data_IF_020018591450
#
_entry.id   IF_020018591450
#
_cell.length_a   1.000
_cell.length_b   1.000
_cell.length_c   1.000
_cell.angle_alpha   90.00
_cell.angle_beta   90.00
_cell.angle_gamma   90.00
#
_symmetry.space_group_name_H-M   'P 1'
#
loop_
_entity.id
_entity.type
_entity.pdbx_description
1 polymer ?
#
# COMPACT_ATOMS: atom_id res chain seq x y z
N UNK A 1 9.27 -53.95 -2.42
CA UNK A 1 10.33 -53.58 -2.11
C UNK A 1 11.19 -53.50 -3.51
N UNK A 2 12.25 -53.06 -3.40
CA UNK A 2 13.34 -52.64 -4.38
C UNK A 2 13.60 -52.78 -5.81
N UNK A 3 14.00 -51.79 -6.54
CA UNK A 3 15.02 -50.80 -6.91
C UNK A 3 15.24 -50.15 -8.90
N UNK A 4 15.27 -48.87 -8.46
CA UNK A 4 15.20 -47.85 -9.64
C UNK A 4 17.11 -48.05 -9.40
N UNK A 5 17.36 -47.13 -10.75
CA UNK A 5 18.53 -46.83 -11.06
C UNK A 5 19.50 -47.90 -12.10
N UNK A 6 19.02 -47.76 -13.67
CA UNK A 6 20.58 -48.11 -14.43
C UNK A 6 21.07 -46.93 -14.64
N UNK A 7 21.69 -45.99 -14.23
CA UNK A 7 22.68 -44.64 -14.65
C UNK A 7 23.23 -45.14 -15.96
N UNK A 8 23.88 -45.98 -16.22
CA UNK A 8 24.89 -46.27 -17.04
C UNK A 8 24.49 -46.04 -18.82
N UNK A 9 23.20 -45.92 -18.69
CA UNK A 9 22.37 -45.49 -20.41
C UNK A 9 22.41 -44.28 -21.05
N UNK A 10 22.50 -43.35 -19.50
CA UNK A 10 21.93 -41.94 -19.84
C UNK A 10 23.57 -41.65 -19.62
N UNK A 11 24.69 -41.35 -19.72
CA UNK A 11 25.49 -41.33 -19.46
C UNK A 11 26.40 -41.27 -21.13
N UNK A 12 25.89 -42.66 -21.67
CA UNK A 12 26.29 -42.81 -22.75
C UNK A 12 25.86 -41.89 -24.46
N UNK A 13 24.47 -41.43 -24.30
CA UNK A 13 24.21 -40.18 -24.95
C UNK A 13 24.49 -39.05 -24.24
N UNK A 14 24.91 -38.23 -23.26
CA UNK A 14 25.33 -36.96 -23.54
C UNK A 14 27.11 -37.08 -23.75
N UNK A 15 27.64 -38.33 -23.64
CA UNK A 15 29.35 -38.26 -24.37
C UNK A 15 28.64 -38.27 -25.84
N UNK A 16 28.14 -38.31 -26.31
CA UNK A 16 28.26 -38.77 -28.37
C UNK A 16 27.68 -37.38 -28.62
N UNK A 17 27.07 -36.57 -28.25
CA UNK A 17 26.25 -35.27 -28.60
C UNK A 17 27.38 -34.03 -28.17
N UNK A 18 27.78 -33.74 -27.19
CA UNK A 18 28.86 -32.82 -26.62
C UNK A 18 30.24 -32.62 -26.54
N UNK A 19 30.95 -32.41 -27.49
CA UNK A 19 32.45 -31.99 -27.23
C UNK A 19 32.66 -31.03 -26.34
N UNK A 20 32.46 -30.87 -25.37
CA UNK A 20 32.34 -29.65 -24.12
C UNK A 20 33.44 -30.54 -23.11
N UNK A 21 34.75 -29.07 -22.78
CA UNK A 21 35.41 -29.86 -21.90
C UNK A 21 34.98 -29.97 -20.11
N UNK A 22 34.08 -29.58 -19.58
CA UNK A 22 32.99 -29.66 -18.35
C UNK A 22 32.09 -31.17 -18.60
N UNK A 23 31.55 -31.95 -19.24
CA UNK A 23 30.84 -32.33 -18.99
C UNK A 23 31.01 -33.93 -18.44
N UNK A 24 31.97 -33.52 -17.66
CA UNK A 24 32.89 -34.53 -16.23
C UNK A 24 32.71 -34.25 -14.89
N UNK A 25 32.39 -33.21 -14.71
CA UNK A 25 31.95 -32.17 -12.93
C UNK A 25 30.57 -32.46 -12.20
N UNK A 26 30.70 -32.70 -11.05
CA UNK A 26 29.47 -32.45 -10.66
C UNK A 26 28.85 -31.46 -10.29
N UNK A 27 27.49 -31.28 -10.63
CA UNK A 27 26.97 -30.32 -10.47
C UNK A 27 27.36 -28.74 -9.11
N UNK A 28 28.16 -29.41 -7.98
CA UNK A 28 28.36 -28.73 -7.02
C UNK A 28 29.62 -27.67 -7.32
N UNK A 29 29.97 -27.59 -8.36
CA UNK A 29 31.77 -27.30 -8.54
C UNK A 29 31.18 -25.78 -9.77
N UNK A 30 29.84 -25.97 -10.33
CA UNK A 30 29.64 -24.77 -11.70
C UNK A 30 29.12 -23.61 -11.22
N UNK A 31 29.05 -23.52 -9.22
CA UNK A 31 28.08 -22.71 -8.74
C UNK A 31 29.08 -21.56 -8.75
N UNK A 32 30.22 -22.31 -7.81
CA UNK A 32 31.33 -20.91 -7.09
C UNK A 32 32.03 -20.63 -8.19
N UNK A 33 32.53 -20.68 -9.85
CA UNK A 33 32.67 -19.78 -10.92
C UNK A 33 32.52 -18.28 -10.47
N UNK A 34 33.55 -17.68 -10.49
CA UNK A 34 33.73 -15.78 -10.40
C UNK A 34 33.04 -15.67 -11.89
N UNK A 35 32.15 -14.94 -11.72
CA UNK A 35 31.21 -14.57 -13.13
C UNK A 35 31.85 -13.39 -13.67
N UNK A 36 33.02 -12.48 -13.76
CA UNK A 36 32.74 -11.44 -14.35
C UNK A 36 32.36 -11.60 -15.91
N UNK A 37 31.37 -10.50 -16.20
CA UNK A 37 30.76 -10.10 -17.29
C UNK A 37 29.49 -10.82 -18.22
N UNK A 38 28.18 -10.08 -18.36
CA UNK A 38 27.32 -10.24 -19.25
C UNK A 38 26.82 -11.94 -19.08
N UNK A 39 25.35 -11.09 -18.44
CA UNK A 39 23.84 -11.78 -18.84
C UNK A 39 23.47 -11.96 -20.39
N UNK A 40 23.70 -12.79 -20.67
CA UNK A 40 23.34 -14.03 -22.05
C UNK A 40 23.04 -15.07 -22.43
N UNK A 41 24.10 -15.69 -21.43
CA UNK A 41 23.95 -17.49 -21.56
C UNK A 41 22.74 -18.27 -20.39
N UNK A 42 22.47 -17.51 -19.41
CA UNK A 42 21.09 -18.37 -18.99
C UNK A 42 19.92 -18.10 -19.61
N UNK A 43 19.78 -17.59 -20.45
CA UNK A 43 18.54 -17.50 -21.07
C UNK A 43 18.28 -18.50 -22.29
N UNK A 44 19.81 -18.95 -22.18
CA UNK A 44 19.75 -20.35 -23.73
C UNK A 44 20.08 -21.36 -22.79
N UNK A 45 20.44 -21.52 -21.83
CA UNK A 45 19.83 -23.01 -21.05
C UNK A 45 18.36 -23.44 -20.75
N UNK A 46 17.71 -22.07 -20.62
CA UNK A 46 16.34 -22.63 -20.95
C UNK A 46 15.57 -22.74 -21.97
N UNK A 47 16.02 -22.34 -23.09
CA UNK A 47 15.42 -22.74 -24.39
C UNK A 47 16.23 -23.78 -25.20
N UNK A 48 17.01 -24.57 -24.66
CA UNK A 48 17.41 -25.95 -24.81
C UNK A 48 16.69 -26.82 -24.37
N UNK A 49 16.18 -26.95 -23.00
CA UNK A 49 15.17 -27.93 -22.43
C UNK A 49 13.73 -28.54 -22.68
N UNK A 50 13.11 -26.98 -23.62
CA UNK A 50 11.82 -27.37 -24.02
C UNK A 50 11.86 -27.78 -25.33
N UNK A 51 13.12 -28.60 -26.15
CA UNK A 51 12.80 -28.87 -26.99
C UNK A 51 12.70 -30.83 -27.45
N UNK A 52 13.17 -31.09 -26.14
CA UNK A 52 13.69 -32.81 -25.84
C UNK A 52 12.50 -33.14 -25.21
N UNK A 53 11.35 -33.91 -25.59
CA UNK A 53 10.35 -34.14 -25.01
C UNK A 53 10.17 -35.51 -24.57
N UNK A 54 11.32 -35.96 -22.90
CA UNK A 54 11.46 -36.79 -22.53
C UNK A 54 11.31 -36.81 -21.53
N UNK A 55 11.08 -35.60 -20.55
CA UNK A 55 10.30 -35.35 -19.78
C UNK A 55 8.86 -34.39 -18.98
N UNK A 56 7.86 -35.56 -18.86
CA UNK A 56 6.37 -35.26 -18.36
C UNK A 56 6.89 -34.16 -17.10
N UNK A 57 6.81 -32.82 -17.46
CA UNK A 57 7.30 -31.36 -17.09
C UNK A 57 6.15 -30.97 -16.05
N UNK A 58 4.95 -32.06 -15.93
CA UNK A 58 3.94 -31.62 -15.17
C UNK A 58 4.07 -32.29 -13.56
N UNK A 59 5.19 -32.93 -13.32
CA UNK A 59 5.24 -32.90 -11.58
C UNK A 59 6.02 -33.03 -11.25
N UNK A 60 7.28 -32.36 -11.77
CA UNK A 60 8.83 -31.84 -11.33
C UNK A 60 8.86 -30.56 -10.96
N UNK A 61 7.89 -29.32 -11.70
CA UNK A 61 7.97 -28.15 -11.99
C UNK A 61 6.38 -27.36 -11.40
N UNK A 62 5.94 -27.85 -10.42
CA UNK A 62 4.60 -27.01 -9.95
C UNK A 62 4.73 -26.69 -8.79
N UNK A 63 6.31 -26.37 -8.38
CA UNK A 63 6.63 -25.77 -6.75
C UNK A 63 7.66 -24.70 -6.81
N UNK A 64 7.70 -24.46 -7.96
CA UNK A 64 8.90 -23.32 -7.74
C UNK A 64 9.21 -21.76 -8.97
N UNK A 65 7.31 -21.16 -8.97
CA UNK A 65 7.76 -19.99 -9.43
C UNK A 65 5.85 -20.00 -8.65
N UNK A 66 5.52 -19.67 -7.48
CA UNK A 66 4.50 -18.75 -7.25
C UNK A 66 4.13 -17.79 -8.05
N UNK A 67 3.06 -18.11 -9.20
CA UNK A 67 2.46 -16.60 -10.18
C UNK A 67 1.78 -15.58 -9.33
N UNK A 68 2.48 -14.55 -8.63
CA UNK A 68 1.20 -13.54 -8.07
C UNK A 68 1.01 -12.48 -9.22
N UNK A 69 -0.20 -12.51 -8.88
CA UNK A 69 -0.81 -11.37 -10.52
C UNK A 69 0.17 -10.20 -10.00
N UNK A 70 0.41 -8.99 -11.08
CA UNK A 70 0.81 -7.94 -11.13
C UNK A 70 -0.62 -7.18 -10.39
N UNK A 71 -1.41 -7.32 -11.09
CA UNK A 71 -2.67 -6.45 -10.05
C UNK A 71 -2.31 -6.26 -8.23
N UNK A 72 -1.63 -7.57 -7.58
CA UNK A 72 -1.63 -7.59 -6.51
C UNK A 72 -0.49 -6.96 -5.76
N UNK A 73 0.50 -6.87 -6.31
CA UNK A 73 2.32 -6.00 -6.02
C UNK A 73 1.36 -4.63 -6.07
N UNK A 74 0.36 -4.12 -7.04
CA UNK A 74 0.09 -2.86 -7.16
C UNK A 74 -1.23 -2.82 -6.32
N UNK A 75 -2.06 -3.73 -6.02
CA UNK A 75 -2.51 -3.02 -4.67
C UNK A 75 -1.66 -3.27 -2.97
N UNK A 76 -0.85 -4.11 -3.02
CA UNK A 76 0.08 -3.68 -2.19
C UNK A 76 0.59 -2.57 -1.93
N UNK A 77 1.33 -2.18 -2.63
CA UNK A 77 1.79 -0.73 -2.65
C UNK A 77 1.09 0.37 -2.46
N UNK A 78 -0.06 0.16 -2.88
CA UNK A 78 -1.44 1.06 -2.76
C UNK A 78 -2.08 1.10 -0.98
N UNK A 79 -1.67 -0.13 -0.55
CA UNK A 79 -2.32 -0.50 0.63
C UNK A 79 -1.37 0.42 1.75
N UNK A 80 -1.93 1.17 2.59
CA UNK A 80 -1.40 2.02 3.78
C UNK A 80 -0.04 0.74 4.48
N UNK A 81 -0.67 -0.47 4.86
CA UNK A 81 0.24 -1.43 5.38
C UNK A 81 1.49 -1.81 4.62
N UNK A 82 1.92 -1.38 3.80
CA UNK A 82 3.11 -1.77 2.29
C UNK A 82 3.43 -1.22 1.96
N UNK A 83 3.16 0.47 1.55
CA UNK A 83 3.56 1.09 1.15
C UNK A 83 4.73 1.54 1.37
N UNK A 84 5.48 1.51 3.04
CA UNK A 84 6.26 1.66 3.47
C UNK A 84 7.42 0.88 3.52
N UNK A 85 7.10 -1.27 2.96
CA UNK A 85 8.15 -1.55 2.85
C UNK A 85 9.35 -0.94 1.83
N UNK A 86 10.17 -2.08 1.63
CA UNK A 86 11.17 -2.31 0.41
C UNK A 86 10.90 -3.24 -0.93
N UNK A 87 11.06 -2.83 -1.84
CA UNK A 87 11.19 -3.91 -2.43
C UNK A 87 11.45 -5.70 -2.52
N UNK A 88 12.42 -5.75 -1.26
CA UNK A 88 12.50 -7.01 -0.88
C UNK A 88 11.36 -7.49 -0.09
N UNK A 89 11.30 -6.71 1.09
CA UNK A 89 10.21 -7.14 1.96
C UNK A 89 9.09 -7.04 1.26
N UNK A 90 8.45 -6.14 0.75
CA UNK A 90 7.32 -6.35 -0.15
C UNK A 90 7.38 -7.40 -1.14
N UNK A 91 8.20 -8.26 -1.80
CA UNK A 91 8.35 -9.66 -2.57
C UNK A 91 8.38 -10.46 -1.40
N UNK A 92 8.98 -10.41 -0.07
CA UNK A 92 8.41 -11.29 0.62
C UNK A 92 7.38 -11.33 1.43
N UNK A 93 6.78 -10.60 1.44
CA UNK A 93 5.08 -10.51 1.73
C UNK A 93 4.53 -11.37 0.48
N UNK A 94 4.70 -10.96 -0.78
CA UNK A 94 3.81 -11.41 -2.07
C UNK A 94 3.70 -13.18 -1.74
N UNK A 95 5.15 -13.41 -2.05
CA UNK A 95 5.83 -14.86 -1.87
C UNK A 95 4.69 -15.84 -0.85
N UNK A 96 4.33 -14.97 0.28
CA UNK A 96 3.88 -15.67 1.65
C UNK A 96 2.35 -15.61 1.55
N UNK A 97 1.84 -14.70 0.62
CA UNK A 97 0.24 -14.15 0.31
C UNK A 97 -0.23 -15.81 0.14
N UNK A 98 -1.49 -15.88 0.54
CA UNK A 98 -2.51 -16.98 -0.53
C UNK A 98 -3.41 -17.14 -0.78
N UNK A 99 -3.87 -17.40 -1.73
CA UNK A 99 -5.16 -17.13 -2.82
C UNK A 99 -6.06 -17.77 -1.66
N UNK A 100 -7.14 -17.28 -1.59
CA UNK A 100 -8.44 -18.11 -0.96
C UNK A 100 -9.59 -17.11 -1.87
N UNK A 101 -10.22 -17.96 -2.26
CA UNK A 101 -11.69 -17.72 -2.97
C UNK A 101 -12.99 -18.18 -2.28
N UNK A 102 -13.96 -17.34 -2.23
CA UNK A 102 -14.84 -17.83 -1.37
C UNK A 102 -16.56 -16.89 -2.37
N UNK A 103 -17.41 -17.68 -1.94
CA UNK A 103 -18.89 -17.65 -2.61
C UNK A 103 -19.51 -16.52 -2.24
N UNK A 104 -20.86 -15.67 -2.81
CA UNK A 104 -21.13 -14.71 -1.99
C UNK A 104 -22.03 -15.03 -0.91
N UNK A 105 -22.68 -14.11 0.24
CA UNK A 105 -23.10 -14.44 1.59
C UNK A 105 -22.41 -15.70 2.19
N UNK A 106 -21.06 -15.68 2.04
CA UNK A 106 -20.07 -16.23 3.08
C UNK A 106 -19.47 -15.94 4.14
N UNK A 107 -19.75 -15.53 6.12
CA UNK A 107 -19.04 -14.97 6.51
C UNK A 107 -17.62 -15.62 6.86
N UNK A 108 -16.69 -14.77 6.31
CA UNK A 108 -15.79 -14.82 6.26
C UNK A 108 -14.57 -14.56 7.75
N UNK A 109 -15.13 -13.60 8.22
CA UNK A 109 -14.63 -12.63 9.53
C UNK A 109 -15.93 -12.67 10.33
N UNK A 110 -15.95 -13.15 11.86
CA UNK A 110 -16.94 -12.68 12.92
C UNK A 110 -16.28 -11.69 13.99
N UNK A 111 -17.37 -10.95 13.95
CA UNK A 111 -16.57 -9.82 15.38
C UNK A 111 -16.77 -11.11 16.85
N UNK A 112 -15.39 -10.39 17.39
CA UNK A 112 -15.14 -10.84 18.42
C UNK A 112 -14.09 -12.18 18.61
N UNK A 113 -13.74 -13.03 17.49
CA UNK A 113 -12.93 -13.82 16.85
C UNK A 113 -11.39 -13.42 17.16
N UNK A 114 -11.01 -14.21 17.22
CA UNK A 114 -9.67 -14.14 16.99
C UNK A 114 -8.81 -14.07 15.78
N UNK A 115 -7.61 -12.68 15.39
CA UNK A 115 -7.59 -12.44 13.97
C UNK A 115 -6.16 -13.05 13.63
N UNK A 116 -6.08 -13.86 13.11
CA UNK A 116 -4.73 -14.71 12.64
C UNK A 116 -4.11 -14.48 11.53
N UNK A 117 -5.03 -14.05 10.36
CA UNK A 117 -4.68 -13.53 9.49
C UNK A 117 -4.87 -11.94 9.12
N UNK A 118 -5.03 -11.34 7.85
CA UNK A 118 -5.68 -10.12 7.00
C UNK A 118 -5.82 -10.85 5.42
N UNK A 119 -6.97 -9.87 5.10
CA UNK A 119 -7.16 -9.97 3.72
C UNK A 119 -7.17 -8.98 2.75
N UNK A 120 -6.71 -9.04 1.40
CA UNK A 120 -6.77 -8.14 0.34
C UNK A 120 -7.68 -8.81 -1.03
N UNK A 121 -8.75 -7.77 -1.34
CA UNK A 121 -9.30 -8.29 -2.24
C UNK A 121 -8.77 -7.57 -3.62
N UNK A 122 -8.78 -9.00 -4.46
CA UNK A 122 -8.46 -8.84 -5.94
C UNK A 122 -9.41 -8.56 -6.37
N UNK A 123 -10.72 -9.07 -6.27
CA UNK A 123 -12.37 -8.94 -7.08
C UNK A 123 -13.44 -9.40 -6.26
N UNK A 124 -14.60 -8.70 -6.37
CA UNK A 124 -15.75 -9.31 -5.46
C UNK A 124 -16.03 -7.84 -4.28
N UNK A 125 -17.22 -8.12 -4.02
CA UNK A 125 -17.18 -7.03 -2.65
C UNK A 125 -17.22 -7.58 -1.78
N UNK A 126 -17.19 -7.48 -0.36
CA UNK A 126 -17.64 -7.61 0.80
C UNK A 126 -18.18 -6.48 2.21
N UNK A 127 -19.26 -6.63 2.81
CA UNK A 127 -19.58 -5.87 4.15
C UNK A 127 -18.88 -5.96 5.13
N UNK A 128 -18.44 -5.11 5.91
CA UNK A 128 -17.58 -4.98 7.53
C UNK A 128 -19.17 -4.82 8.16
N UNK A 129 -19.29 -5.24 9.24
CA UNK A 129 -21.10 -5.13 10.01
C UNK A 129 -20.12 -5.14 11.12
N UNK A 130 -20.95 -4.23 12.28
CA UNK A 130 -20.53 -4.25 14.06
C UNK A 130 -22.49 -4.69 14.38
N UNK A 131 -22.11 -4.86 15.88
CA UNK A 131 -23.40 -5.28 16.47
C UNK A 131 -23.36 -4.04 17.17
N UNK A 132 -24.44 -2.97 17.12
CA UNK A 132 -24.80 -1.54 17.89
C UNK A 132 -26.18 -1.76 17.91
N UNK A 133 -26.44 -1.74 19.36
CA UNK A 133 -27.58 -1.52 20.03
C UNK A 133 -28.66 -3.01 19.94
N UNK A 134 -27.56 -4.08 19.30
CA UNK A 134 -28.38 -5.22 19.01
C UNK A 134 -28.70 -5.94 17.94
N UNK A 135 -28.43 -4.63 16.89
CA UNK A 135 -29.16 -4.80 15.57
C UNK A 135 -27.36 -4.66 14.61
N UNK A 136 -27.49 -5.55 13.35
CA UNK A 136 -26.37 -5.77 12.47
C UNK A 136 -26.12 -5.06 11.96
N UNK A 137 -24.86 -3.44 11.51
CA UNK A 137 -24.97 -2.35 11.15
C UNK A 137 -23.68 -2.18 10.12
N UNK A 138 -24.32 -2.33 9.09
CA UNK A 138 -22.63 -2.32 7.66
C UNK A 138 -22.26 -1.23 7.91
N UNK A 139 -20.67 -1.23 8.52
CA UNK A 139 -19.73 0.13 8.93
C UNK A 139 -19.07 0.50 7.85
N UNK A 140 -18.71 -0.25 6.80
CA UNK A 140 -17.83 0.12 5.77
C UNK A 140 -18.00 -1.25 4.52
N UNK A 141 -18.25 -0.83 3.51
CA UNK A 141 -17.73 -1.45 2.24
C UNK A 141 -16.45 -1.72 1.71
N UNK A 142 -15.98 -3.13 1.63
CA UNK A 142 -14.73 -3.49 1.03
C UNK A 142 -14.90 -3.83 -0.31
N UNK A 143 -14.18 -3.48 -1.15
CA UNK A 143 -14.13 -4.22 -2.81
C UNK A 143 -12.68 -4.24 -3.02
N UNK A 144 -12.08 -4.37 -5.21
CA UNK A 144 -10.89 -4.72 -5.28
C UNK A 144 -10.09 -3.28 -4.88
N UNK A 145 -8.76 -4.19 -4.39
CA UNK A 145 -7.88 -3.03 -3.55
C UNK A 145 -8.10 -2.49 -2.35
N UNK A 146 -8.76 -3.03 -1.94
CA UNK A 146 -8.81 -2.79 -0.49
C UNK A 146 -8.23 -4.32 0.74
N UNK A 147 -7.94 -3.41 1.84
CA UNK A 147 -7.57 -4.94 2.40
C UNK A 147 -8.27 -4.40 4.07
N UNK A 148 -8.32 -5.57 4.63
CA UNK A 148 -9.13 -5.69 5.66
C UNK A 148 -8.15 -6.37 6.61
N UNK A 149 -9.34 -6.56 8.09
CA UNK A 149 -9.12 -7.90 9.33
C UNK A 149 -7.44 -7.58 9.37
N UNK A 150 -6.81 -6.26 9.25
CA UNK A 150 -5.58 -5.70 9.98
C UNK A 150 -5.50 -5.58 10.84
N UNK A 151 -6.65 -5.16 12.00
CA UNK A 151 -6.70 -4.30 13.20
C UNK A 151 -6.47 -5.47 14.49
N UNK A 152 -6.63 -6.65 13.91
CA UNK A 152 -6.48 -7.97 14.88
C UNK A 152 -5.09 -8.25 14.96
N UNK A 153 -4.05 -7.66 13.82
CA UNK A 153 -3.27 -8.13 13.98
C UNK A 153 -1.99 -7.08 14.14
N UNK A 154 -2.48 -5.84 13.97
CA UNK A 154 -1.75 -4.69 14.46
C UNK A 154 -2.16 -4.20 15.98
N UNK A 155 -3.39 -4.71 16.89
CA UNK A 155 -3.34 -4.33 17.66
C UNK A 155 -3.25 -5.40 18.80
N UNK A 156 -3.61 -6.58 18.83
CA UNK A 156 -3.03 -8.24 18.64
C UNK A 156 -4.72 -7.85 19.52
N UNK A 157 -5.40 -7.74 18.99
CA UNK A 157 -7.17 -7.79 19.05
C UNK A 157 -8.28 -8.52 18.64
N UNK A 158 -8.95 -9.01 19.47
CA UNK A 158 -10.49 -9.16 18.69
C UNK A 158 -10.63 -8.76 17.64
N UNK A 159 -11.21 -9.60 16.61
CA UNK A 159 -11.35 -8.90 15.18
C UNK A 159 -13.10 -7.84 16.03
N UNK A 160 -12.55 -6.69 15.47
CA UNK A 160 -13.33 -5.36 15.44
C UNK A 160 -14.62 -5.59 14.73
N UNK A 161 -15.22 -6.59 13.91
CA UNK A 161 -16.35 -6.49 12.88
C UNK A 161 -16.47 -7.81 12.11
N UNK A 162 -17.72 -7.79 12.15
CA UNK A 162 -17.95 -9.26 10.90
C UNK A 162 -17.86 -8.50 9.80
N UNK A 163 -17.47 -9.89 8.78
CA UNK A 163 -17.16 -9.46 7.44
C UNK A 163 -17.99 -10.77 6.41
N UNK A 164 -18.60 -10.31 5.27
CA UNK A 164 -19.88 -10.99 4.95
C UNK A 164 -19.59 -10.95 3.39
N UNK A 165 -19.23 -11.66 2.35
CA UNK A 165 -19.03 -11.27 0.89
C UNK A 165 -20.43 -11.42 0.43
N UNK A 166 -20.60 -10.28 -0.38
CA UNK A 166 -22.18 -9.77 -1.17
C UNK A 166 -21.78 -10.76 -2.40
N UNK A 167 -20.63 -10.80 -2.76
CA UNK A 167 -20.30 -11.12 -4.26
C UNK A 167 -19.21 -12.76 -4.05
N UNK A 168 -19.51 -13.28 -5.18
CA UNK A 168 -18.08 -14.31 -4.89
C UNK A 168 -16.93 -13.33 -5.11
N UNK A 169 -15.28 -13.47 -4.74
CA UNK A 169 -14.35 -12.29 -3.89
C UNK A 169 -13.31 -13.69 -4.29
N UNK A 170 -12.06 -13.19 -5.14
CA UNK A 170 -10.97 -13.60 -5.07
C UNK A 170 -10.51 -12.42 -4.39
N UNK A 171 -9.59 -12.98 -2.68
CA UNK A 171 -9.10 -12.91 -1.77
C UNK A 171 -7.22 -13.34 -1.95
N UNK A 172 -6.74 -12.26 -1.54
CA UNK A 172 -4.99 -13.22 -0.48
C UNK A 172 -4.89 -12.68 1.07
N UNK A 173 -4.72 -14.07 1.81
CA UNK A 173 -4.41 -14.21 2.45
C UNK A 173 -2.99 -14.61 2.79
N UNK A 174 -2.89 -12.70 4.69
CA UNK A 174 -1.41 -13.22 5.26
C UNK A 174 -1.22 -13.35 6.33
N UNK A 175 -0.87 -14.17 6.76
CA UNK A 175 -0.74 -14.97 8.16
C UNK A 175 -0.35 -14.01 9.07
N UNK A 176 -0.32 -13.73 10.62
CA UNK A 176 0.06 -12.73 11.19
C UNK A 176 1.45 -13.28 11.58
N UNK A 177 2.40 -14.12 11.27
CA UNK A 177 3.74 -14.59 11.59
C UNK A 177 4.26 -14.05 10.61
N UNK A 178 4.04 -14.06 9.12
CA UNK A 178 4.61 -12.94 7.83
C UNK A 178 4.66 -11.57 8.18
N UNK A 179 3.33 -11.53 8.76
CA UNK A 179 3.08 -10.04 8.84
C UNK A 179 3.62 -9.34 10.29
N UNK A 180 3.74 -10.34 11.19
CA UNK A 180 4.54 -9.57 12.54
C UNK A 180 5.86 -9.04 11.97
N UNK A 181 6.37 -10.26 11.26
CA UNK A 181 7.86 -10.73 10.89
C UNK A 181 8.71 -9.41 9.96
N UNK A 182 7.80 -8.83 9.11
CA UNK A 182 8.07 -8.19 8.22
C UNK A 182 7.26 -6.47 7.70
N UNK A 183 6.34 -6.63 8.37
CA UNK A 183 5.13 -5.73 8.25
C UNK A 183 4.97 -4.75 9.23
N UNK A 184 4.75 -5.53 10.83
CA UNK A 184 4.61 -5.04 11.74
C UNK A 184 5.49 -3.96 12.23
N UNK A 185 6.54 -4.04 12.53
CA UNK A 185 7.75 -3.17 13.13
C UNK A 185 7.83 -1.86 12.02
N UNK A 186 7.48 -2.08 10.71
CA UNK A 186 7.51 -0.84 9.65
C UNK A 186 6.03 -0.37 9.89
N UNK A 187 4.73 -0.32 9.54
CA UNK A 187 3.68 -0.05 9.72
C UNK A 187 3.95 0.71 11.16
N UNK A 188 4.40 0.20 12.50
CA UNK A 188 4.10 0.70 13.63
C UNK A 188 4.90 1.90 13.84
N UNK A 189 6.05 1.84 13.48
CA UNK A 189 6.88 2.81 13.39
C UNK A 189 6.39 4.04 13.07
N UNK A 190 6.13 4.02 11.56
CA UNK A 190 5.13 4.61 10.72
C UNK A 190 4.32 5.65 11.44
N UNK A 191 3.17 4.33 11.84
CA UNK A 191 2.24 4.91 12.36
C UNK A 191 2.44 5.49 13.88
N UNK A 192 3.33 5.16 14.63
CA UNK A 192 3.94 6.00 15.69
C UNK A 192 4.46 7.56 15.63
N UNK A 193 4.78 7.37 14.52
CA UNK A 193 5.81 8.71 13.97
C UNK A 193 3.94 9.66 13.47
N UNK A 194 3.36 8.80 12.75
CA UNK A 194 1.93 9.97 12.62
C UNK A 194 1.12 10.08 13.58
N UNK A 195 1.19 9.56 14.62
CA UNK A 195 0.27 9.57 15.53
C UNK A 195 0.65 10.50 16.57
N UNK A 196 2.06 10.66 16.76
CA UNK A 196 2.60 11.90 17.53
C UNK A 196 2.61 13.20 16.71
N UNK A 197 3.13 13.13 15.24
CA UNK A 197 2.82 14.39 14.51
C UNK A 197 1.10 14.95 14.63
N UNK A 198 0.11 14.11 14.10
CA UNK A 198 -1.07 13.97 14.54
C UNK A 198 -1.37 15.04 15.41
N UNK A 199 -1.35 14.39 16.61
CA UNK A 199 -1.12 14.86 18.00
C UNK A 199 -0.92 16.34 18.08
N UNK A 200 0.09 16.69 17.44
CA UNK A 200 0.60 18.21 17.25
C UNK A 200 -0.90 19.18 15.86
N UNK A 201 -1.18 18.45 15.25
CA UNK A 201 -2.39 19.59 14.80
C UNK A 201 -3.70 20.12 15.36
N UNK A 202 -3.51 20.79 15.45
CA UNK A 202 -4.80 20.71 16.63
C UNK A 202 -5.76 20.85 15.97
N UNK A 203 -6.17 21.26 14.66
CA UNK A 203 -7.63 20.84 13.98
C UNK A 203 -8.17 19.47 13.81
N UNK A 204 -7.05 18.58 14.54
CA UNK A 204 -7.37 17.11 14.92
C UNK A 204 -7.41 16.50 16.24
N UNK A 205 -7.33 18.06 17.42
CA UNK A 205 -7.38 17.51 18.45
C UNK A 205 -8.84 16.96 19.00
N UNK A 206 -10.04 17.21 18.47
CA UNK A 206 -11.33 16.57 18.31
C UNK A 206 -11.64 14.95 18.26
N UNK A 207 -10.47 14.43 17.45
CA UNK A 207 -10.08 12.85 17.14
C UNK A 207 -10.34 12.13 18.06
N UNK A 208 -10.16 10.78 18.67
CA UNK A 208 -9.65 9.95 19.38
C UNK A 208 -8.49 9.36 18.67
N UNK A 209 -7.79 8.77 19.60
CA UNK A 209 -6.48 7.88 18.81
C UNK A 209 -7.09 7.05 17.84
N UNK A 210 -7.95 6.01 18.07
CA UNK A 210 -8.67 5.35 16.40
C UNK A 210 -9.20 5.90 15.67
N UNK A 211 -9.51 7.51 15.08
CA UNK A 211 -9.82 8.64 14.45
C UNK A 211 -8.70 8.70 13.86
N UNK A 212 -7.49 9.42 14.65
CA UNK A 212 -6.89 10.16 13.97
C UNK A 212 -6.05 8.34 13.18
N UNK A 213 -5.58 7.34 14.23
CA UNK A 213 -5.08 6.38 13.50
C UNK A 213 -5.53 6.18 12.14
N UNK A 214 -6.55 6.02 11.58
CA UNK A 214 -7.22 5.72 10.32
C UNK A 214 -6.26 7.38 9.23
N UNK A 215 -7.21 8.29 9.92
CA UNK A 215 -6.25 9.32 8.85
C UNK A 215 -4.26 9.11 8.89
N UNK A 216 -4.15 8.79 9.81
CA UNK A 216 -2.52 8.70 9.82
C UNK A 216 -2.55 7.14 8.83
N UNK A 217 -3.47 6.35 8.78
CA UNK A 217 -2.95 5.32 7.63
C UNK A 217 -3.03 6.05 6.31
N UNK A 218 -3.98 6.39 6.65
CA UNK A 218 -4.53 7.57 4.80
C UNK A 218 -3.41 8.61 4.60
N UNK A 219 -2.78 8.82 5.01
CA UNK A 219 -1.69 9.97 4.65
C UNK A 219 -0.33 9.36 3.77
N UNK A 220 0.06 10.11 2.78
CA UNK A 220 1.10 9.80 1.89
C UNK A 220 1.86 11.16 2.57
N UNK A 221 3.19 10.94 2.45
CA UNK A 221 4.95 12.07 2.40
C UNK A 221 5.14 12.38 1.24
N UNK A 222 5.01 13.27 0.69
CA UNK A 222 5.33 14.14 -0.51
C UNK A 222 6.34 15.65 -0.09
N UNK A 223 7.83 15.69 -0.68
CA UNK A 223 8.96 16.62 -0.49
C UNK A 223 8.96 17.62 -1.86
N UNK A 224 9.03 18.83 -1.18
CA UNK A 224 9.44 19.83 -2.45
C UNK A 224 10.57 20.82 -1.65
N UNK A 225 11.29 20.88 -3.03
CA UNK A 225 12.37 22.20 -3.03
C UNK A 225 11.69 23.54 -2.88
N UNK A 226 12.92 23.84 -2.53
CA UNK A 226 12.99 25.54 -2.41
C UNK A 226 12.04 26.04 -3.56
N UNK A 227 10.90 27.19 -3.69
CA UNK A 227 10.44 27.93 -5.02
C UNK A 227 9.08 26.82 -5.55
N UNK A 228 9.25 25.17 -5.34
CA UNK A 228 8.32 24.38 -5.59
C UNK A 228 6.96 24.52 -5.25
N UNK A 229 5.63 24.92 -6.40
CA UNK A 229 4.42 24.93 -6.24
C UNK A 229 3.89 23.94 -5.71
N UNK A 230 3.47 23.48 -4.56
CA UNK A 230 2.75 22.50 -4.01
C UNK A 230 0.77 22.33 -4.41
N UNK A 231 0.56 23.55 -4.47
CA UNK A 231 -0.54 24.14 -4.94
C UNK A 231 -0.76 25.56 -6.08
N UNK A 232 -1.21 25.23 -7.23
CA UNK A 232 -1.46 26.99 -7.82
C UNK A 232 -2.80 27.12 -7.73
N UNK A 233 -3.30 28.23 -7.21
CA UNK A 233 -4.37 28.96 -7.60
C UNK A 233 -5.42 28.84 -8.96
N UNK A 234 -6.41 28.37 -8.70
CA UNK A 234 -7.12 28.24 -10.08
C UNK A 234 -7.22 26.92 -10.59
N UNK A 235 -6.17 26.17 -10.21
CA UNK A 235 -6.28 24.38 -10.43
C UNK A 235 -7.44 23.82 -9.41
N UNK A 236 -8.01 22.68 -9.70
CA UNK A 236 -8.33 21.84 -9.22
C UNK A 236 -7.87 21.12 -8.16
N UNK A 237 -8.65 21.07 -6.65
CA UNK A 237 -7.97 21.14 -5.72
C UNK A 237 -8.45 19.47 -5.12
N UNK A 238 -7.63 18.34 -5.27
CA UNK A 238 -8.06 17.04 -4.47
C UNK A 238 -7.14 16.28 -3.44
N UNK A 239 -6.76 17.40 -2.82
CA UNK A 239 -5.83 16.71 -1.56
C UNK A 239 -5.53 17.91 -0.95
N UNK A 240 -5.93 17.22 0.45
CA UNK A 240 -5.65 18.56 1.85
C UNK A 240 -3.96 18.14 2.36
N UNK A 241 -3.37 19.37 2.92
CA UNK A 241 -1.72 19.13 2.97
C UNK A 241 -2.09 19.70 4.36
N UNK A 242 -0.83 18.91 5.29
CA UNK A 242 -0.09 19.25 6.73
C UNK A 242 1.11 19.27 6.46
N UNK A 243 1.95 20.33 6.81
CA UNK A 243 3.19 20.41 6.98
C UNK A 243 4.15 19.49 7.65
N UNK A 244 4.61 18.56 7.50
CA UNK A 244 5.16 17.77 8.49
C UNK A 244 6.51 18.40 9.21
N UNK A 245 7.66 19.47 8.06
CA UNK A 245 9.05 19.78 8.08
C UNK A 245 9.23 20.75 7.17
N UNK A 246 9.66 22.04 7.88
CA UNK A 246 10.18 22.59 7.04
C UNK A 246 8.91 23.62 6.78
N UNK A 247 9.09 24.73 5.70
CA UNK A 247 7.88 26.12 5.60
C UNK A 247 7.27 25.97 4.21
N UNK A 248 5.83 26.64 4.01
CA UNK A 248 5.73 26.94 2.73
C UNK A 248 4.90 28.61 2.93
N UNK A 249 4.73 29.32 2.08
CA UNK A 249 3.91 30.23 1.93
C UNK A 249 2.49 30.17 1.09
N UNK A 250 1.50 30.81 1.47
CA UNK A 250 0.77 31.05 0.31
C UNK A 250 0.64 32.56 -0.45
N UNK A 251 0.75 32.47 -1.62
CA UNK A 251 0.12 33.52 -2.39
C UNK A 251 -1.25 33.77 -2.97
N UNK A 252 -1.81 34.87 -3.23
CA UNK A 252 -3.47 35.05 -4.01
C UNK A 252 -3.08 36.22 -4.79
N UNK A 253 -3.21 36.28 -5.76
CA UNK A 253 -4.37 36.73 -6.95
C UNK A 253 -5.31 37.62 -6.77
N UNK A 254 -6.19 38.74 -6.29
CA UNK A 254 -7.08 39.55 -5.78
C UNK A 254 -7.77 39.84 -6.63
N UNK A 255 -7.13 39.36 -8.56
CA UNK A 255 -8.04 39.72 -9.67
C UNK A 255 -6.87 39.41 -10.81
N UNK A 256 -7.94 39.54 -12.24
CA UNK A 256 -7.10 39.10 -13.26
C UNK A 256 -6.32 40.49 -13.43
N UNK A 257 -4.88 39.97 -14.34
CA UNK A 257 -3.63 40.15 -14.56
C UNK A 257 -3.01 41.01 -12.97
N UNK A 258 -3.74 40.68 -11.79
CA UNK A 258 -2.72 41.62 -10.13
C UNK A 258 -1.61 40.64 -9.99
N UNK A 259 -0.59 40.93 -9.68
CA UNK A 259 0.28 39.72 -9.53
C UNK A 259 0.11 39.10 -7.80
N UNK A 260 0.15 37.65 -7.78
CA UNK A 260 0.15 37.39 -6.82
C UNK A 260 0.66 37.91 -5.24
N UNK A 261 0.27 38.20 -4.20
CA UNK A 261 0.64 38.51 -3.19
C UNK A 261 0.75 37.37 -1.75
N UNK A 262 2.22 37.64 -1.01
CA UNK A 262 1.65 36.75 0.09
C UNK A 262 0.77 37.08 0.95
N UNK A 263 0.00 36.04 1.57
CA UNK A 263 -1.29 36.59 2.52
C UNK A 263 -1.24 35.12 3.57
N UNK A 264 -0.12 34.46 3.64
CA UNK A 264 -0.01 33.13 4.87
C UNK A 264 1.28 32.85 4.86
N UNK A 265 2.00 32.40 5.74
CA UNK A 265 3.55 31.33 5.91
C UNK A 265 2.46 30.22 7.15
N UNK A 266 3.63 29.39 6.67
CA UNK A 266 2.92 27.88 7.31
C UNK A 266 4.30 27.47 7.87
N UNK A 267 4.34 27.13 9.28
CA UNK A 267 5.58 25.92 9.61
C UNK A 267 4.64 24.44 9.63
N UNK A 268 5.95 23.86 10.49
CA UNK A 268 5.32 22.53 10.62
C UNK A 268 3.87 22.19 11.53
N UNK A 269 3.17 21.45 11.42
CA UNK A 269 1.78 21.72 12.12
C UNK A 269 0.69 22.12 11.27
N UNK A 270 1.16 23.24 10.46
CA UNK A 270 -0.14 23.77 9.52
C UNK A 270 -0.63 23.21 8.79
N UNK A 271 -1.84 23.68 8.37
CA UNK A 271 -2.45 22.72 7.03
C UNK A 271 -2.73 23.92 6.48
N UNK A 272 -3.55 23.23 4.73
CA UNK A 272 -3.92 24.00 3.36
C UNK A 272 -4.57 23.43 3.29
N UNK A 273 -5.40 23.37 1.68
CA UNK A 273 -5.88 23.09 0.91
C UNK A 273 -7.30 22.59 1.22
N UNK A 274 -7.89 22.54 2.25
CA UNK A 274 -9.56 22.39 3.03
C UNK A 274 -10.16 23.03 2.48
N UNK A 275 -10.21 24.33 1.67
CA UNK A 275 -11.05 24.96 0.67
C UNK A 275 -11.82 24.33 -0.43
N UNK A 276 -10.83 23.92 -1.03
CA UNK A 276 -11.00 23.42 -2.28
C UNK A 276 -11.82 21.94 -2.19
N UNK A 277 -12.10 21.74 -1.14
CA UNK A 277 -12.80 20.37 -0.70
C UNK A 277 -13.79 20.32 -0.11
N UNK A 278 -14.12 21.49 0.64
CA UNK A 278 -15.33 21.82 1.76
C UNK A 278 -15.81 22.51 0.64
N UNK A 279 -15.40 23.67 -0.26
CA UNK A 279 -16.26 24.60 -1.53
C UNK A 279 -16.55 23.55 -2.44
N UNK A 280 -15.94 23.03 -2.89
CA UNK A 280 -15.93 22.29 -3.86
C UNK A 280 -15.10 23.38 -5.17
N UNK A 281 -14.59 24.20 -5.26
CA UNK A 281 -14.26 25.41 -5.84
C UNK A 281 -12.67 25.33 -6.20
N UNK A 282 -11.89 25.59 -7.14
CA UNK A 282 -10.20 25.71 -7.74
C UNK A 282 -9.95 26.73 -6.59
N UNK A 283 -8.76 25.92 -5.94
CA UNK A 283 -7.80 26.27 -5.37
C UNK A 283 -7.50 27.85 -5.23
N UNK A 284 -8.04 28.36 -4.02
CA UNK A 284 -8.12 29.40 -3.70
C UNK A 284 -6.75 30.68 -3.44
N UNK A 285 -5.70 29.91 -3.52
CA UNK A 285 -4.41 30.45 -3.45
C UNK A 285 -3.21 29.29 -3.92
N UNK A 286 -2.35 30.04 -4.22
CA UNK A 286 -0.75 29.56 -4.40
C UNK A 286 -0.11 28.86 -3.37
N UNK A 287 0.47 27.83 -2.95
CA UNK A 287 1.28 27.49 -1.57
C UNK A 287 2.67 27.04 -2.43
N UNK A 288 3.84 27.71 -1.94
CA UNK A 288 4.65 27.32 -2.50
C UNK A 288 5.64 26.89 -1.06
N UNK A 289 6.68 26.18 -1.74
CA UNK A 289 7.53 25.51 -0.48
C UNK A 289 8.78 26.94 -0.29
N UNK A 290 9.27 27.51 0.93
CA UNK A 290 10.08 28.19 1.58
C UNK A 290 11.31 27.28 2.36
N UNK A 291 12.22 26.83 1.49
CA UNK A 291 13.40 25.61 1.63
C UNK A 291 12.86 24.42 1.30
N UNK A 292 13.21 23.91 2.29
CA UNK A 292 12.54 22.13 1.56
C UNK A 292 11.63 22.27 2.40
N UNK A 293 10.45 21.76 2.17
CA UNK A 293 8.90 21.71 2.91
C UNK A 293 8.56 19.91 2.53
N UNK A 294 8.27 18.85 3.79
CA UNK A 294 7.85 17.92 3.58
C UNK A 294 6.24 18.19 3.99
N UNK A 295 4.85 17.52 3.30
CA UNK A 295 4.01 17.40 3.72
C UNK A 295 3.64 16.37 3.56
N UNK A 296 2.26 16.16 4.94
CA UNK A 296 1.71 14.67 4.55
C UNK A 296 0.12 15.22 3.46
N UNK A 297 0.02 14.51 3.08
CA UNK A 297 -1.14 14.43 1.91
C UNK A 297 -2.16 13.22 1.77
N UNK A 298 -3.54 14.01 2.46
CA UNK A 298 -4.25 13.22 2.43
C UNK A 298 -5.70 13.47 0.70
N UNK A 299 -5.89 12.54 0.50
CA UNK A 299 -6.76 12.75 -1.11
C UNK A 299 -8.27 13.03 -0.33
N UNK A 300 -8.77 13.39 -1.18
CA UNK A 300 -10.43 14.22 -1.06
C UNK A 300 -11.36 12.99 -1.13
N UNK A 301 -11.33 11.74 -1.08
CA UNK A 301 -12.21 10.59 -0.90
C UNK A 301 -12.13 10.37 0.23
N UNK A 302 -10.81 10.01 1.07
CA UNK A 302 -10.10 10.02 2.56
C UNK A 302 -10.46 11.07 3.53
N UNK A 303 -10.37 11.86 2.81
CA UNK A 303 -10.82 13.30 3.54
C UNK A 303 -12.03 13.48 4.31
N UNK A 304 -13.04 13.03 2.95
CA UNK A 304 -14.64 12.84 2.98
C UNK A 304 -15.20 12.21 3.79
N UNK A 305 -14.44 11.00 4.16
CA UNK A 305 -14.77 10.04 4.82
C UNK A 305 -13.99 9.31 6.22
N UNK A 306 -12.90 10.32 6.20
CA UNK A 306 -12.06 10.29 7.47
C UNK A 306 -12.32 11.44 8.78
N UNK A 307 -12.36 12.34 7.99
CA UNK A 307 -11.75 13.71 8.87
C UNK A 307 -13.46 13.84 9.68
N UNK A 308 -14.40 13.40 9.51
CA UNK A 308 -15.87 13.87 10.57
C UNK A 308 -16.34 15.31 10.79
N UNK A 309 -16.46 15.20 11.65
CA UNK A 309 -17.02 16.45 12.31
C UNK A 309 -15.80 17.37 12.41
N UNK A 310 -14.79 16.97 11.83
CA UNK A 310 -13.83 18.00 12.02
C UNK A 310 -14.18 18.86 10.64
N UNK A 311 -14.66 18.19 9.49
CA UNK A 311 -14.86 18.93 8.49
C UNK A 311 -15.75 20.63 8.76
N UNK A 312 -16.65 19.65 9.66
CA UNK A 312 -17.49 21.24 10.06
C UNK A 312 -16.85 22.15 10.64
N UNK A 313 -15.08 22.15 11.39
CA UNK A 313 -14.84 22.98 12.33
C UNK A 313 -13.95 23.57 11.25
N UNK A 314 -13.60 23.16 9.94
CA UNK A 314 -12.59 23.40 8.99
C UNK A 314 -13.43 24.87 7.96
N UNK A 315 -15.03 24.24 7.83
CA UNK A 315 -16.19 24.97 7.44
C UNK A 315 -16.16 26.56 8.05
N UNK A 316 -16.15 25.96 9.25
CA UNK A 316 -16.28 27.54 10.07
C UNK A 316 -15.13 28.44 9.81
N UNK A 317 -13.88 27.96 10.32
CA UNK A 317 -12.65 28.68 10.16
C UNK A 317 -12.80 28.90 8.55
N UNK A 318 -13.36 28.39 7.15
CA UNK A 318 -12.87 28.86 6.08
C UNK A 318 -13.51 30.03 6.19
N UNK A 319 -14.85 30.30 6.49
CA UNK A 319 -15.42 31.78 6.74
C UNK A 319 -14.73 32.95 7.10
N UNK A 320 -13.57 32.67 8.02
CA UNK A 320 -12.80 33.51 8.89
C UNK A 320 -12.14 34.24 7.16
N UNK A 321 -11.65 33.95 6.79
CA UNK A 321 -10.62 33.70 5.04
C UNK A 321 -11.66 34.77 4.17
N UNK A 322 -12.81 34.26 4.11
CA UNK A 322 -13.83 34.67 3.42
C UNK A 322 -13.78 36.24 3.42
N UNK A 323 -13.48 36.51 4.76
CA UNK A 323 -13.94 37.98 5.17
C UNK A 323 -12.62 38.90 5.24
N UNK A 324 -11.98 38.32 5.41
CA UNK A 324 -10.21 38.78 5.07
C UNK A 324 -9.90 39.40 3.97
N UNK A 325 -10.79 38.76 2.43
CA UNK A 325 -11.16 38.91 1.24
C UNK A 325 -11.96 39.98 0.88
N UNK A 326 -12.40 40.11 1.59
CA UNK A 326 -13.87 41.29 1.15
C UNK A 326 -13.19 42.78 1.93
#
# INVERSE_FOLDING_TARGET
MLSPYDSTRVLAYVHSTWNSPYASKPLRECITAPHEGKRSRFALFLRAHVLCGVFCAKDVFSGLLRYVPAAVQRILRQSFLFNSLDEKDLNTVILAMQEKKIEASTCLIREGDDGECLYIVQSGELNCSKLIDGEERVVKVVGPGDAFGELALLYNAPRAATVTSVSACDLWELGRDTFNAIVKDAATKRRSMYDSFLKSVHILDGMDAYERGKVADALRTEMFTDGAYIVRQGELGDVFYIVEEGSAVATKSFGPGQPPIEVKKYQAGDYFGELALINEEPRAANVIAHGICKVACLERKSFKRLMGSVQDLLSKKASEYKRESD
#
